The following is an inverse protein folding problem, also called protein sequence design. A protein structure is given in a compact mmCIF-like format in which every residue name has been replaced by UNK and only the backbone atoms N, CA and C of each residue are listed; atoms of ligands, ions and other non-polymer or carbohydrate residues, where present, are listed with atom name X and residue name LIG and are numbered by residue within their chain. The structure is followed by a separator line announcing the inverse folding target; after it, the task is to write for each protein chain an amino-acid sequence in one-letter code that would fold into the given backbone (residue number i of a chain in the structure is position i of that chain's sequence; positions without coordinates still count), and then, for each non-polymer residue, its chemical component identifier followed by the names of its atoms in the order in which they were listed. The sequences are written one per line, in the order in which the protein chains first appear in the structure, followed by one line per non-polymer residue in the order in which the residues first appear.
data_IF_324537990851
#
_entry.id   IF_324537990851
#
_cell.length_a   1.000
_cell.length_b   1.000
_cell.length_c   1.000
_cell.angle_alpha   90.00
_cell.angle_beta   90.00
_cell.angle_gamma   90.00
#
_symmetry.space_group_name_H-M   'P 1'
#
loop_
_entity.id
_entity.type
_entity.pdbx_description
1 polymer ?
#
# COMPACT_ATOMS: atom_id res chain seq x y z
N UNK A 1 -8.46 20.74 -0.53
CA UNK A 1 -7.57 19.97 -1.17
C UNK A 1 -7.26 19.78 -2.79
N UNK A 2 -6.20 19.15 -3.14
CA UNK A 2 -6.00 18.70 -4.57
C UNK A 2 -6.67 17.44 -4.66
N UNK A 3 -7.07 17.62 -6.19
CA UNK A 3 -7.96 16.19 -6.87
C UNK A 3 -6.88 15.13 -6.58
N UNK A 4 -5.29 15.10 -6.87
CA UNK A 4 -4.14 14.91 -6.86
C UNK A 4 -3.78 13.87 -5.35
N UNK A 5 -4.52 14.95 -4.30
CA UNK A 5 -4.01 14.45 -2.92
C UNK A 5 -5.37 13.43 -2.70
N UNK A 6 -6.25 13.99 -2.86
CA UNK A 6 -7.52 13.04 -2.64
C UNK A 6 -7.69 11.76 -3.05
N UNK A 7 -7.46 11.46 -4.60
CA UNK A 7 -6.63 9.99 -5.13
C UNK A 7 -5.60 9.30 -4.60
N UNK A 8 -4.82 10.24 -3.89
CA UNK A 8 -3.52 9.16 -3.55
C UNK A 8 -4.02 8.53 -2.34
N UNK A 9 -4.97 10.04 -1.06
CA UNK A 9 -4.99 9.44 0.40
C UNK A 9 -6.30 8.07 -0.15
N UNK A 10 -7.07 7.99 -0.90
CA UNK A 10 -7.93 7.20 -1.07
C UNK A 10 -7.07 5.58 -1.85
N UNK A 11 -6.06 5.90 -2.41
CA UNK A 11 -5.43 4.43 -3.00
C UNK A 11 -4.39 4.14 -1.61
N UNK A 12 -3.76 5.10 -0.96
CA UNK A 12 -3.27 4.93 0.38
C UNK A 12 -4.20 4.07 1.23
N UNK A 13 -5.10 4.67 1.47
CA UNK A 13 -6.02 3.83 2.19
C UNK A 13 -6.53 2.31 1.84
N UNK A 14 -6.35 2.41 0.50
CA UNK A 14 -6.69 0.89 0.13
C UNK A 14 -5.80 0.00 -0.04
N UNK A 15 -4.38 0.44 -0.37
CA UNK A 15 -2.88 -0.26 -0.22
C UNK A 15 -3.40 -0.80 1.42
N UNK A 16 -3.58 0.29 2.37
CA UNK A 16 -3.07 -0.17 4.14
C UNK A 16 -4.54 -1.33 4.25
N UNK A 17 -5.74 -1.56 3.83
CA UNK A 17 -6.91 -2.42 3.79
C UNK A 17 -6.07 -3.57 3.49
N UNK A 18 -6.08 -3.94 1.89
CA UNK A 18 -5.71 -4.86 1.71
C UNK A 18 -4.34 -5.65 2.19
N UNK A 19 -2.82 -4.57 3.07
CA UNK A 19 -2.16 -5.34 3.65
C UNK A 19 -2.56 -6.11 4.40
N UNK A 20 -3.27 -5.02 5.53
CA UNK A 20 -4.20 -4.90 6.90
C UNK A 20 -4.55 -6.61 6.61
N UNK A 21 -5.30 -6.85 5.74
CA UNK A 21 -6.63 -7.78 5.25
C UNK A 21 -5.23 -9.45 5.29
N UNK A 22 -4.76 -8.70 4.50
CA UNK A 22 -4.17 -10.29 3.94
C UNK A 22 -2.83 -11.12 5.26
N UNK A 23 -2.79 -9.84 6.13
CA UNK A 23 -1.83 -10.21 7.34
C UNK A 23 -2.43 -10.85 8.37
N UNK A 24 -3.63 -10.66 8.22
CA UNK A 24 -5.10 -11.49 9.01
C UNK A 24 -5.02 -12.71 8.80
N UNK A 25 -5.40 -12.78 7.38
CA UNK A 25 -5.55 -13.89 6.90
C UNK A 25 -4.49 -14.74 6.99
N UNK A 26 -3.14 -14.31 7.48
CA UNK A 26 -1.82 -15.22 7.17
C UNK A 26 -1.84 -15.57 8.71
N UNK A 27 -2.01 -14.39 9.64
CA UNK A 27 -1.77 -14.80 11.15
C UNK A 27 -2.44 -16.18 11.26
N UNK A 28 -4.13 -16.19 10.97
CA UNK A 28 -5.38 -17.12 11.13
C UNK A 28 -5.01 -18.48 10.42
N UNK A 29 -4.76 -18.13 9.25
CA UNK A 29 -4.10 -19.66 8.93
C UNK A 29 -2.63 -20.35 9.47
N UNK A 30 -1.92 -19.19 9.73
CA UNK A 30 -0.66 -19.90 9.93
C UNK A 30 -0.88 -20.71 11.45
N UNK A 31 -1.55 -19.68 12.42
CA UNK A 31 -1.91 -19.98 13.80
C UNK A 31 -2.36 -21.55 13.76
N UNK A 32 -4.00 -21.65 13.02
CA UNK A 32 -4.44 -22.69 12.69
C UNK A 32 -3.43 -23.87 12.24
N UNK A 33 -2.82 -24.07 11.33
CA UNK A 33 -1.72 -24.88 10.95
C UNK A 33 -0.41 -25.01 11.94
N UNK A 34 0.07 -24.29 12.69
CA UNK A 34 0.59 -24.84 14.03
C UNK A 34 0.08 -25.61 15.00
N UNK A 35 -1.22 -25.13 15.44
CA UNK A 35 -2.09 -25.50 16.06
C UNK A 35 -2.02 -27.14 16.18
N UNK A 36 -2.79 -27.14 14.76
CA UNK A 36 -2.60 -28.73 14.11
C UNK A 36 -1.48 -29.86 14.26
N UNK A 37 -0.73 -29.07 14.10
CA UNK A 37 0.72 -29.41 13.89
C UNK A 37 1.12 -30.26 15.01
N UNK A 38 1.03 -29.15 16.37
CA UNK A 38 1.48 -29.56 17.41
C UNK A 38 0.50 -30.68 17.87
N UNK A 39 -0.65 -30.48 17.82
CA UNK A 39 -1.71 -31.21 18.14
C UNK A 39 -1.66 -32.99 17.58
N UNK A 40 -0.82 -32.97 15.99
CA UNK A 40 -0.85 -34.16 15.34
C UNK A 40 0.40 -34.83 15.81
N UNK A 41 1.49 -34.47 16.21
CA UNK A 41 2.77 -34.47 16.48
C UNK A 41 2.45 -35.27 18.31
N UNK A 42 1.81 -34.40 19.44
CA UNK A 42 1.59 -34.94 19.98
C UNK A 42 0.78 -36.24 20.41
N UNK A 43 -0.15 -36.27 19.48
CA UNK A 43 -0.87 -37.48 19.08
C UNK A 43 0.09 -38.58 18.32
N UNK A 44 0.78 -38.68 17.68
CA UNK A 44 1.72 -39.58 17.21
C UNK A 44 2.88 -39.74 18.34
N UNK A 45 3.26 -39.21 19.07
CA UNK A 45 3.98 -39.35 20.01
C UNK A 45 3.26 -39.95 21.04
N UNK A 46 2.32 -39.56 21.01
CA UNK A 46 1.68 -40.88 22.43
C UNK A 46 1.37 -41.87 21.87
N UNK A 47 0.97 -42.06 20.84
CA UNK A 47 0.33 -43.20 20.34
C UNK A 47 2.14 -44.43 20.15
N UNK A 48 2.45 -43.52 19.64
CA UNK A 48 4.47 -44.43 19.27
C UNK A 48 4.96 -44.63 20.96
N UNK A 49 5.02 -44.02 22.40
CA UNK A 49 5.36 -43.87 23.18
C UNK A 49 4.30 -45.45 23.95
N UNK A 50 3.22 -45.36 24.15
CA UNK A 50 2.09 -45.73 24.51
C UNK A 50 2.41 -47.54 23.95
N UNK A 51 2.74 -48.12 22.60
CA UNK A 51 2.90 -49.03 22.22
C UNK A 51 3.92 -49.79 21.87
N UNK A 52 5.14 -48.89 22.74
CA UNK A 52 6.84 -48.61 22.70
C UNK A 52 6.60 -49.46 24.28
N UNK A 53 5.94 -48.59 25.53
CA UNK A 53 5.68 -48.47 26.83
C UNK A 53 5.47 -49.99 27.12
N UNK A 54 3.97 -51.09 26.20
CA UNK A 54 2.99 -51.42 26.43
C UNK A 54 3.63 -53.19 27.06
N UNK A 55 4.81 -53.21 27.19
CA UNK A 55 5.55 -54.45 27.75
C UNK A 55 6.14 -53.94 28.78
N UNK A 56 6.91 -53.00 29.13
CA UNK A 56 7.69 -52.43 30.33
C UNK A 56 6.68 -51.98 31.17
N UNK A 57 5.23 -51.65 30.79
CA UNK A 57 4.60 -51.45 31.79
C UNK A 57 3.33 -52.50 32.31
N UNK A 58 3.40 -53.93 31.80
CA UNK A 58 3.06 -55.35 32.24
C UNK A 58 4.02 -55.85 32.73
N UNK A 59 5.05 -55.88 32.28
CA UNK A 59 6.84 -56.05 33.40
C UNK A 59 6.79 -55.21 34.88
N UNK A 60 5.66 -54.33 35.41
CA UNK A 60 6.23 -53.31 36.25
C UNK A 60 7.61 -52.91 35.89
N UNK A 61 8.67 -52.61 35.12
CA UNK A 61 9.80 -52.34 34.84
C UNK A 61 9.68 -50.48 35.14
N UNK A 62 9.74 -50.23 36.53
CA UNK A 62 9.51 -48.26 36.16
C UNK A 62 10.77 -47.65 35.68
N UNK A 63 12.23 -48.72 36.03
CA UNK A 63 13.07 -47.75 35.36
C UNK A 63 13.46 -47.45 33.62
N UNK A 64 12.57 -48.54 33.32
CA UNK A 64 12.62 -48.65 31.62
C UNK A 64 11.77 -47.63 31.20
N UNK A 65 10.30 -47.65 31.84
CA UNK A 65 9.40 -46.55 31.71
C UNK A 65 9.87 -44.77 31.90
N UNK A 66 11.15 -45.24 32.93
CA UNK A 66 11.40 -43.38 33.26
C UNK A 66 12.30 -43.31 31.89
N UNK A 67 13.16 -44.36 31.70
CA UNK A 67 13.98 -43.87 30.56
C UNK A 67 13.13 -43.04 29.24
N UNK A 68 12.02 -44.12 29.06
CA UNK A 68 11.17 -44.01 27.72
C UNK A 68 10.65 -42.79 27.41
N UNK A 69 10.36 -42.37 29.07
CA UNK A 69 9.73 -40.91 28.81
C UNK A 69 10.69 -39.68 28.82
N UNK A 70 11.81 -40.18 29.62
CA UNK A 70 13.21 -38.99 29.35
C UNK A 70 13.71 -39.09 28.14
N UNK A 71 13.77 -40.14 27.23
CA UNK A 71 14.61 -40.24 25.87
C UNK A 71 13.56 -39.18 25.31
N UNK A 72 12.13 -39.35 24.95
CA UNK A 72 10.98 -38.69 24.15
C UNK A 72 10.98 -37.28 25.26
N UNK A 73 11.79 -36.69 26.06
CA UNK A 73 11.08 -35.57 26.67
C UNK A 73 12.51 -34.51 26.72
N UNK A 74 13.56 -35.08 26.45
CA UNK A 74 14.66 -34.52 26.11
C UNK A 74 15.13 -34.22 25.17
N UNK A 75 14.25 -34.20 24.14
CA UNK A 75 14.03 -33.79 22.36
C UNK A 75 13.68 -32.41 22.52
N UNK A 76 12.77 -31.58 23.95
CA UNK A 76 12.53 -30.56 24.27
C UNK A 76 11.31 -29.82 23.22
N UNK A 77 10.42 -31.11 22.22
CA UNK A 77 9.26 -30.94 21.72
C UNK A 77 7.94 -30.73 22.55
N UNK A 78 8.24 -31.68 23.78
CA UNK A 78 7.10 -31.59 24.54
C UNK A 78 6.99 -30.92 26.17
N UNK A 79 5.96 -30.14 26.69
CA UNK A 79 6.38 -29.44 27.63
C UNK A 79 5.42 -30.18 29.19
N UNK A 80 5.12 -31.39 28.76
CA UNK A 80 4.45 -32.29 29.69
C UNK A 80 4.30 -34.02 28.73
N UNK A 81 4.70 -34.77 30.09
CA UNK A 81 4.29 -36.04 29.65
C UNK A 81 4.01 -36.82 30.80
N UNK A 82 2.59 -37.14 31.12
CA UNK A 82 2.24 -37.76 32.08
C UNK A 82 2.03 -39.34 31.67
N UNK A 83 2.24 -40.51 32.32
CA UNK A 83 2.12 -41.90 32.15
C UNK A 83 1.00 -42.16 33.73
N UNK A 84 -0.24 -42.29 33.81
CA UNK A 84 -1.43 -42.85 34.66
C UNK A 84 -1.21 -44.19 34.43
N UNK A 85 -0.96 -44.89 35.29
CA UNK A 85 -1.01 -46.24 35.61
C UNK A 85 -2.70 -46.73 36.20
N UNK A 86 -3.05 -48.04 35.93
CA UNK A 86 -4.25 -48.69 37.03
C UNK A 86 -3.86 -48.92 38.32
N UNK A 87 -2.98 -49.17 38.62
CA UNK A 87 -2.31 -48.93 40.09
C UNK A 87 -3.07 -47.94 40.51
N UNK A 88 -2.45 -46.10 40.12
CA UNK A 88 -3.10 -45.13 40.50
C UNK A 88 -1.55 -44.86 40.82
N UNK A 89 -0.38 -45.29 40.08
CA UNK A 89 0.80 -44.40 40.28
C UNK A 89 1.24 -43.67 38.89
N UNK A 90 1.42 -42.67 39.15
CA UNK A 90 1.92 -41.87 38.20
C UNK A 90 3.01 -41.53 38.08
N UNK A 91 3.96 -41.76 36.59
CA UNK A 91 5.25 -40.86 36.32
C UNK A 91 4.87 -39.90 35.70
N UNK A 92 5.43 -38.43 36.07
CA UNK A 92 5.10 -37.46 35.41
C UNK A 92 6.22 -36.17 35.11
N UNK A 93 6.73 -36.37 34.11
CA UNK A 93 7.65 -35.10 33.44
C UNK A 93 7.22 -33.77 32.98
N UNK A 94 7.37 -32.51 33.32
CA UNK A 94 7.43 -31.75 32.74
C UNK A 94 8.53 -30.10 32.87
N UNK A 95 8.47 -30.09 31.41
CA UNK A 95 9.57 -28.69 31.19
C UNK A 95 9.32 -27.68 32.86
N UNK A 96 10.69 -27.32 33.09
CA UNK A 96 10.80 -25.97 33.95
C UNK A 96 10.51 -24.95 33.51
N UNK A 97 9.49 -24.07 33.01
CA UNK A 97 9.22 -23.20 32.37
C UNK A 97 10.86 -21.97 32.31
N UNK A 98 11.52 -22.54 30.70
CA UNK A 98 12.90 -21.65 30.92
C UNK A 98 12.84 -20.65 30.53
N UNK A 99 13.18 -19.82 31.86
CA UNK A 99 12.98 -18.71 32.29
C UNK A 99 14.06 -17.47 30.68
N UNK A 100 14.67 -18.16 30.26
CA UNK A 100 15.81 -17.03 29.59
C UNK A 100 15.18 -16.73 28.54
N UNK A 101 14.51 -17.34 27.61
CA UNK A 101 14.12 -16.27 26.52
C UNK A 101 12.65 -16.77 25.85
N UNK A 102 11.96 -15.67 25.95
CA UNK A 102 10.68 -15.33 25.45
C UNK A 102 10.49 -15.24 24.00
N UNK A 103 9.70 -16.43 23.12
CA UNK A 103 9.82 -17.14 22.12
C UNK A 103 9.22 -16.14 20.80
N UNK A 104 8.62 -15.01 21.48
CA UNK A 104 7.72 -13.92 20.85
C UNK A 104 7.43 -12.61 21.84
N UNK A 105 7.31 -11.55 21.62
CA UNK A 105 6.92 -10.39 22.50
C UNK A 105 5.77 -10.62 23.14
N UNK A 106 5.36 -10.39 24.02
CA UNK A 106 4.07 -11.24 24.64
C UNK A 106 2.83 -10.47 24.30
N UNK A 107 2.86 -8.87 23.74
CA UNK A 107 1.71 -8.79 23.31
C UNK A 107 0.94 -9.74 21.55
N UNK A 108 2.13 -10.11 21.66
CA UNK A 108 1.93 -11.38 20.06
C UNK A 108 1.54 -12.64 20.77
N UNK A 109 1.80 -12.97 21.47
CA UNK A 109 1.69 -14.52 22.20
C UNK A 109 0.19 -14.20 22.50
N UNK A 110 -0.03 -12.83 23.45
CA UNK A 110 -1.82 -12.82 23.83
C UNK A 110 -2.57 -12.76 22.66
N UNK A 111 -2.18 -11.94 21.54
CA UNK A 111 -3.07 -12.11 20.21
C UNK A 111 -3.77 -13.42 19.68
N UNK A 112 -2.52 -13.95 19.62
CA UNK A 112 -2.56 -15.56 18.62
C UNK A 112 -2.98 -16.49 19.61
N UNK A 113 -2.43 -16.54 20.87
CA UNK A 113 -2.94 -17.46 21.74
C UNK A 113 -3.26 -19.08 21.29
N UNK A 114 -2.28 -19.60 20.80
CA UNK A 114 -2.28 -21.09 20.36
C UNK A 114 -2.87 -21.89 21.82
N UNK A 115 -4.07 -22.59 21.48
CA UNK A 115 -5.03 -23.30 22.25
C UNK A 115 -3.85 -25.41 21.91
N UNK A 116 -3.15 -25.41 22.87
CA UNK A 116 -2.75 -26.53 22.69
C UNK A 116 -3.45 -27.70 23.62
N UNK A 117 -3.93 -28.81 22.75
CA UNK A 117 -4.83 -30.07 23.65
C UNK A 117 -3.89 -30.75 24.08
N UNK A 118 -3.91 -31.32 25.07
CA UNK A 118 -3.36 -33.04 25.40
C UNK A 118 -3.35 -33.82 24.39
N UNK A 119 -2.99 -34.49 24.10
CA UNK A 119 -2.72 -35.78 23.29
C UNK A 119 -3.32 -36.52 24.25
N UNK A 120 -4.27 -37.54 24.40
CA UNK A 120 -4.16 -38.63 25.59
C UNK A 120 -4.48 -39.84 24.51
N UNK A 121 -3.74 -41.08 24.86
CA UNK A 121 -3.85 -42.39 24.62
C UNK A 121 -3.85 -43.52 25.42
N UNK A 122 -4.71 -44.61 25.40
CA UNK A 122 -4.14 -45.82 25.88
C UNK A 122 -2.96 -46.51 26.02
N UNK A 123 -2.45 -47.02 26.79
CA UNK A 123 -1.47 -47.90 26.87
C UNK A 123 -2.10 -49.70 27.44
N UNK A 124 -1.72 -49.99 26.27
CA UNK A 124 -2.55 -51.50 26.01
C UNK A 124 -2.23 -52.67 26.22
N UNK A 125 -2.19 -53.85 26.59
CA UNK A 125 -1.44 -54.93 26.36
C UNK A 125 -2.48 -56.06 25.92
N UNK A 126 -2.85 -56.66 24.90
CA UNK A 126 -3.88 -57.34 24.21
C UNK A 126 -5.06 -56.56 23.90
N UNK A 127 -6.41 -57.12 24.80
CA UNK A 127 -7.53 -56.76 25.36
C UNK A 127 -7.40 -55.78 26.86
N UNK A 128 -6.20 -55.76 27.34
CA UNK A 128 -6.54 -55.36 28.53
C UNK A 128 -5.97 -53.44 28.44
N UNK A 129 -6.35 -52.90 29.72
CA UNK A 129 -5.95 -51.44 29.72
C UNK A 129 -4.86 -51.54 30.43
N UNK A 130 -3.95 -50.55 30.48
CA UNK A 130 -2.80 -50.96 31.43
C UNK A 130 -2.06 -49.60 32.18
N UNK A 131 -2.94 -48.41 31.69
CA UNK A 131 -3.27 -47.10 31.75
C UNK A 131 -3.37 -46.16 30.75
N UNK A 132 -3.50 -44.63 30.89
CA UNK A 132 -3.12 -43.89 29.46
C UNK A 132 -2.31 -43.05 30.13
N UNK A 133 -1.58 -42.34 28.40
CA UNK A 133 -0.62 -41.59 28.03
C UNK A 133 -0.65 -40.35 28.15
N UNK A 134 -0.47 -39.42 28.52
CA UNK A 134 -0.93 -38.09 28.65
C UNK A 134 0.57 -37.32 27.92
N UNK A 135 0.40 -36.79 26.63
CA UNK A 135 1.63 -35.89 26.19
C UNK A 135 1.06 -34.49 25.46
N UNK A 136 1.75 -33.06 26.22
CA UNK A 136 1.51 -32.09 25.73
C UNK A 136 2.58 -31.40 24.84
N UNK A 137 2.04 -30.21 23.70
CA UNK A 137 3.59 -30.14 23.34
C UNK A 137 4.02 -29.19 23.63
N UNK A 138 5.04 -28.73 23.14
CA UNK A 138 5.78 -27.22 23.90
C UNK A 138 5.09 -26.12 22.64
N UNK A 139 4.92 -25.20 23.52
CA UNK A 139 4.13 -24.11 22.39
C UNK A 139 5.53 -23.07 21.30
N UNK A 140 6.19 -22.96 22.47
CA UNK A 140 7.87 -22.13 22.73
C UNK A 140 7.93 -21.81 20.78
N UNK A 141 8.27 -22.71 20.22
CA UNK A 141 8.68 -23.42 18.83
C UNK A 141 7.42 -22.48 17.47
N UNK A 142 6.46 -22.67 17.76
CA UNK A 142 4.93 -22.36 17.04
C UNK A 142 5.21 -20.78 17.42
N UNK A 143 5.33 -20.09 18.42
CA UNK A 143 5.17 -18.57 18.44
C UNK A 143 6.45 -17.98 18.01
N UNK A 144 7.79 -18.85 18.26
CA UNK A 144 8.86 -18.42 17.52
C UNK A 144 8.72 -18.32 16.02
N UNK A 145 8.07 -19.46 15.64
CA UNK A 145 8.29 -19.64 13.68
C UNK A 145 7.10 -18.69 13.32
N UNK A 146 5.71 -18.56 13.88
CA UNK A 146 4.88 -17.45 13.67
C UNK A 146 5.35 -15.69 13.88
N UNK A 147 5.96 -15.63 15.02
CA UNK A 147 6.73 -14.41 15.31
C UNK A 147 7.50 -13.97 13.94
N UNK A 148 8.58 -15.30 13.32
CA UNK A 148 9.34 -15.04 12.24
C UNK A 148 8.51 -14.54 11.17
N UNK A 149 7.43 -15.38 10.37
CA UNK A 149 6.57 -15.40 9.44
C UNK A 149 6.11 -14.11 9.47
N UNK A 150 5.72 -13.47 10.98
CA UNK A 150 4.72 -11.87 10.51
C UNK A 150 5.58 -11.01 10.36
N UNK A 151 6.59 -11.29 11.20
CA UNK A 151 8.48 -10.05 11.00
C UNK A 151 8.71 -10.32 9.88
N UNK A 152 8.48 -11.09 9.12
CA UNK A 152 8.86 -11.58 7.39
C UNK A 152 8.28 -10.57 6.51
N UNK A 153 6.90 -10.73 7.07
CA UNK A 153 5.80 -10.12 5.55
C UNK A 153 5.55 -8.95 6.15
N UNK A 154 5.54 -8.14 7.62
CA UNK A 154 5.59 -6.60 7.60
C UNK A 154 6.37 -6.18 6.91
N UNK A 155 8.06 -6.64 7.49
CA UNK A 155 8.76 -6.00 6.15
C UNK A 155 8.79 -6.43 4.52
N UNK A 156 8.11 -7.12 4.56
CA UNK A 156 8.15 -6.92 3.31
C UNK A 156 6.83 -5.73 2.42
N UNK A 157 5.97 -5.75 3.06
CA UNK A 157 4.70 -5.13 3.00
C UNK A 157 5.36 -3.77 2.98
N UNK A 158 5.59 -3.36 4.35
CA UNK A 158 6.43 -2.33 4.35
C UNK A 158 7.30 -1.80 2.96
N UNK A 159 7.55 -2.87 2.64
CA UNK A 159 8.98 -2.15 1.13
C UNK A 159 7.79 -2.24 -0.12
N UNK A 160 7.09 -3.10 0.00
CA UNK A 160 5.46 -2.88 -0.68
C UNK A 160 5.21 -1.75 -1.47
N UNK A 161 4.38 -1.47 0.31
CA UNK A 161 3.97 -0.38 0.07
C UNK A 161 4.53 1.07 0.03
N UNK A 162 5.99 0.76 0.50
CA UNK A 162 6.62 2.05 0.05
C UNK A 162 6.88 2.68 -1.29
N UNK A 163 7.21 1.51 -2.48
CA UNK A 163 7.21 1.17 -3.57
C UNK A 163 6.01 1.75 -4.39
N UNK A 164 5.09 1.22 -3.85
CA UNK A 164 3.67 1.24 -4.08
C UNK A 164 3.19 2.88 -4.70
N UNK A 165 3.59 3.39 -3.17
CA UNK A 165 3.40 4.73 -3.05
C UNK A 165 4.03 5.89 -3.50
N UNK A 166 5.56 5.57 -4.00
CA UNK A 166 6.10 6.66 -4.57
C UNK A 166 6.01 6.02 -6.05
N UNK A 167 5.59 4.88 -6.20
CA UNK A 167 5.03 4.96 -8.23
C UNK A 167 4.07 5.58 -8.15
N UNK A 168 3.05 5.10 -7.30
CA UNK A 168 1.60 6.06 -7.31
C UNK A 168 1.94 7.74 -7.58
N UNK A 169 2.77 8.13 -6.73
CA UNK A 169 2.81 9.61 -6.84
C UNK A 169 3.68 10.32 -8.22
N UNK A 170 4.65 9.06 -8.93
CA UNK A 170 5.10 9.66 -9.78
C UNK A 170 4.22 9.26 -10.79
N UNK A 171 3.36 8.48 -11.07
CA UNK A 171 2.19 8.09 -12.37
C UNK A 171 1.12 9.71 -11.97
N UNK A 172 0.75 9.98 -11.18
CA UNK A 172 0.04 11.35 -10.32
C UNK A 172 0.44 12.10 -11.29
N UNK A 173 1.67 12.69 -10.97
CA UNK A 173 2.75 13.85 -11.45
C UNK A 173 1.98 13.65 -12.66
N UNK A 174 2.61 12.31 -13.36
CA UNK A 174 2.70 12.90 -15.06
C UNK A 174 1.96 12.64 -15.53
N UNK A 175 0.54 12.09 -15.10
CA UNK A 175 -0.59 12.22 -15.68
C UNK A 175 -1.20 14.18 -15.37
N UNK A 176 -1.04 14.34 -14.67
CA UNK A 176 -1.42 15.61 -13.88
C UNK A 176 -0.82 17.07 -14.48
N UNK A 177 0.27 16.52 -14.98
CA UNK A 177 1.36 17.71 -15.37
C UNK A 177 0.44 18.25 -16.50
N UNK A 178 0.28 17.62 -17.56
CA UNK A 178 -0.37 18.29 -18.73
C UNK A 178 -1.45 18.82 -18.46
N UNK A 179 -2.74 18.94 -17.46
CA UNK A 179 -3.62 20.02 -16.81
C UNK A 179 -3.06 21.13 -16.41
N UNK A 180 -2.29 20.81 -15.69
CA UNK A 180 -1.76 22.21 -14.95
C UNK A 180 -1.32 22.95 -16.27
N UNK A 181 -0.53 22.54 -17.35
CA UNK A 181 -0.05 23.45 -18.75
C UNK A 181 -1.88 23.73 -19.31
N UNK A 182 -2.64 23.17 -19.17
CA UNK A 182 -3.80 23.66 -20.11
C UNK A 182 -4.92 24.95 -18.89
N UNK A 183 -4.84 24.46 -17.59
CA UNK A 183 -5.22 25.69 -16.91
C UNK A 183 -3.99 26.97 -16.58
N UNK A 184 -2.72 26.82 -17.05
CA UNK A 184 -1.67 27.95 -16.98
C UNK A 184 -2.36 29.17 -18.53
N UNK A 185 -2.73 28.22 -19.53
CA UNK A 185 -3.04 28.67 -20.98
C UNK A 185 -4.19 29.05 -20.75
N UNK A 186 -5.07 28.70 -20.12
CA UNK A 186 -6.29 29.15 -19.82
C UNK A 186 -6.27 30.78 -19.33
N UNK A 187 -5.29 30.74 -17.86
CA UNK A 187 -5.43 31.69 -17.39
C UNK A 187 -4.56 33.04 -18.03
N UNK A 188 -3.29 32.56 -19.59
CA UNK A 188 -3.17 33.30 -20.09
C UNK A 188 -3.40 33.81 -21.56
N UNK A 189 -4.34 33.14 -21.37
CA UNK A 189 -5.45 33.95 -22.15
C UNK A 189 -6.29 34.71 -21.60
N UNK A 190 -6.75 34.76 -20.38
CA UNK A 190 -7.16 36.19 -19.97
C UNK A 190 -6.49 37.02 -20.05
N UNK A 191 -5.62 37.22 -19.94
CA UNK A 191 -4.58 38.15 -19.81
C UNK A 191 -3.97 38.68 -21.60
N UNK A 192 -4.52 38.19 -22.93
CA UNK A 192 -4.60 38.28 -23.80
C UNK A 192 -3.19 37.78 -24.52
N UNK A 193 -2.79 36.89 -24.20
CA UNK A 193 -1.49 36.24 -24.07
C UNK A 193 -1.49 35.14 -25.01
N UNK A 194 -2.35 35.03 -26.08
CA UNK A 194 -2.74 34.08 -26.90
C UNK A 194 -1.50 32.85 -27.59
N UNK A 195 -1.22 31.70 -26.86
CA UNK A 195 -0.33 30.64 -27.44
C UNK A 195 -0.87 29.18 -27.39
N UNK A 196 -0.64 28.63 -28.45
CA UNK A 196 -0.97 26.92 -28.82
C UNK A 196 0.02 26.20 -27.86
N UNK A 197 -0.05 24.99 -27.09
CA UNK A 197 0.57 23.96 -26.69
C UNK A 197 1.00 22.91 -27.68
N UNK A 198 2.25 23.00 -28.27
CA UNK A 198 2.73 22.14 -29.49
C UNK A 198 2.73 21.02 -28.84
N UNK A 199 2.84 20.59 -27.33
CA UNK A 199 2.74 19.42 -26.82
C UNK A 199 1.70 18.11 -26.31
N UNK A 200 2.03 17.86 -26.96
CA UNK A 200 0.72 16.95 -27.17
C UNK A 200 0.34 15.51 -26.13
N UNK A 201 -0.37 15.16 -25.06
CA UNK A 201 -0.29 14.70 -23.90
C UNK A 201 -0.72 13.20 -24.83
N UNK A 202 0.01 11.76 -24.18
CA UNK A 202 -0.45 10.64 -24.63
C UNK A 202 -1.78 9.86 -24.30
N UNK A 203 -2.36 10.33 -23.33
CA UNK A 203 -3.74 10.06 -23.27
C UNK A 203 -4.37 10.78 -23.61
N UNK A 204 -5.55 9.82 -24.19
CA UNK A 204 -6.47 10.11 -24.93
C UNK A 204 -7.79 11.45 -24.82
N UNK A 205 -7.70 11.05 -23.74
CA UNK A 205 -8.59 11.93 -22.83
C UNK A 205 -8.39 13.43 -22.60
N UNK A 206 -6.92 13.13 -22.31
CA UNK A 206 -6.29 15.01 -22.25
C UNK A 206 -5.69 15.54 -23.60
N UNK A 207 -5.31 14.97 -24.68
CA UNK A 207 -5.09 15.18 -25.68
C UNK A 207 -6.44 15.88 -26.77
N UNK A 208 -7.51 15.27 -26.19
CA UNK A 208 -8.85 15.87 -26.47
C UNK A 208 -9.03 17.21 -25.95
N UNK A 209 -8.61 17.66 -24.69
CA UNK A 209 -8.68 19.00 -23.89
C UNK A 209 -7.70 20.07 -24.64
N UNK A 210 -6.72 19.30 -24.71
CA UNK A 210 -5.66 20.57 -25.07
C UNK A 210 -5.68 20.72 -27.29
N UNK A 211 -6.49 19.65 -27.71
CA UNK A 211 -6.62 20.23 -28.87
C UNK A 211 -7.63 20.95 -29.01
N UNK A 212 -9.35 20.98 -28.09
CA UNK A 212 -10.11 21.74 -27.57
C UNK A 212 -9.69 23.05 -27.54
N UNK A 213 -8.63 23.29 -26.88
CA UNK A 213 -8.13 24.64 -26.26
C UNK A 213 -7.60 24.98 -27.41
N UNK A 214 -6.50 24.65 -27.85
CA UNK A 214 -6.02 24.62 -29.14
C UNK A 214 -6.72 25.60 -30.06
N UNK A 215 -8.00 24.80 -30.51
CA UNK A 215 -8.96 24.87 -31.30
C UNK A 215 -9.57 26.43 -30.50
N UNK A 216 -9.99 26.87 -29.17
CA UNK A 216 -10.66 28.14 -28.71
C UNK A 216 -9.23 28.99 -28.94
N UNK A 217 -7.95 29.05 -28.19
CA UNK A 217 -7.11 30.09 -28.94
C UNK A 217 -7.01 30.46 -30.84
N UNK A 218 -7.25 29.74 -31.61
CA UNK A 218 -7.23 29.90 -33.03
C UNK A 218 -7.71 30.83 -33.38
N UNK A 219 -9.67 30.18 -32.94
CA UNK A 219 -10.79 31.15 -33.27
C UNK A 219 -10.63 32.51 -32.39
N UNK A 220 -10.32 32.84 -30.76
CA UNK A 220 -9.88 33.85 -30.73
C UNK A 220 -9.33 34.67 -31.13
N UNK A 221 -7.79 34.32 -31.12
CA UNK A 221 -6.93 34.79 -32.52
C UNK A 221 -7.16 35.81 -34.02
N UNK A 222 -8.41 35.28 -34.36
CA UNK A 222 -9.13 34.91 -35.94
C UNK A 222 -9.92 35.99 -35.39
N UNK A 223 -10.99 36.23 -34.33
CA UNK A 223 -11.97 37.46 -33.72
C UNK A 223 -11.27 38.25 -33.30
N UNK A 224 -9.70 38.67 -32.79
CA UNK A 224 -9.06 39.60 -32.33
C UNK A 224 -8.79 40.30 -33.33
N UNK A 225 -8.18 39.71 -34.48
CA UNK A 225 -7.73 40.51 -36.22
C UNK A 225 -9.02 40.84 -36.71
N UNK A 226 -9.87 40.22 -36.97
CA UNK A 226 -11.06 40.65 -37.09
C UNK A 226 -12.00 41.89 -36.97
N UNK A 227 -11.70 42.01 -35.32
CA UNK A 227 -11.94 42.96 -34.63
C UNK A 227 -11.07 43.75 -35.16
N UNK A 228 -9.74 44.27 -35.02
CA UNK A 228 -8.75 45.15 -35.27
C UNK A 228 -8.49 45.61 -36.32
N UNK A 229 -9.00 44.75 -37.59
CA UNK A 229 -9.06 45.42 -38.69
C UNK A 229 -10.82 46.03 -39.09
N UNK A 230 -11.51 45.78 -38.52
CA UNK A 230 -13.17 46.62 -38.78
C UNK A 230 -12.89 47.91 -37.67
N UNK A 231 -11.80 47.78 -36.51
CA UNK A 231 -11.75 48.98 -36.38
C UNK A 231 -10.45 49.84 -36.68
N UNK A 232 -9.79 49.25 -37.69
CA UNK A 232 -9.23 49.93 -38.53
C UNK A 232 -9.91 50.78 -39.30
N UNK A 233 -10.74 50.16 -40.15
CA UNK A 233 -11.70 50.40 -40.91
C UNK A 233 -11.93 51.73 -40.73
N UNK A 234 -13.46 51.63 -39.91
CA UNK A 234 -14.09 52.38 -39.16
C UNK A 234 -13.50 53.68 -39.18
N UNK A 235 -12.03 53.68 -38.30
CA UNK A 235 -11.16 54.71 -38.23
C UNK A 235 -10.34 55.34 -39.35
N UNK A 236 -10.17 55.06 -40.61
CA UNK A 236 -10.06 55.28 -41.43
C UNK A 236 -11.09 55.78 -42.36
N UNK A 237 -12.31 55.23 -42.31
CA UNK A 237 -13.71 55.99 -42.76
C UNK A 237 -14.18 57.30 -42.02
N UNK A 238 -14.17 56.96 -40.55
CA UNK A 238 -14.22 58.94 -39.38
C UNK A 238 -13.07 59.36 -39.90
N UNK A 239 -11.94 59.71 -40.63
CA UNK A 239 -10.83 60.67 -40.60
C UNK A 239 -10.98 61.09 -42.55
N UNK A 240 -11.47 60.34 -43.25
CA UNK A 240 -12.02 61.25 -44.29
C UNK A 240 -13.16 61.64 -44.74
N UNK A 241 -13.06 62.56 -45.84
CA UNK A 241 -14.27 63.23 -46.35
C UNK A 241 -14.94 62.28 -46.96
N UNK A 242 -15.98 62.08 -47.15
CA UNK A 242 -17.03 61.58 -47.67
C UNK A 242 -17.01 61.71 -49.33
N UNK A 243 -16.76 62.68 -49.48
CA UNK A 243 -16.83 63.69 -51.19
C UNK A 243 -15.77 63.18 -51.75
N UNK A 244 -14.55 64.07 -50.80
CA UNK A 244 -13.33 64.40 -50.99
C UNK A 244 -12.16 63.48 -51.30
N UNK A 245 -12.56 62.28 -50.03
CA UNK A 245 -11.81 61.03 -50.04
C UNK A 245 -10.36 61.82 -49.10
N UNK A 246 -10.48 62.87 -48.99
CA UNK A 246 -9.32 63.95 -48.02
C UNK A 246 -9.62 63.76 -46.67
N UNK A 247 -8.29 63.79 -45.98
CA UNK A 247 -8.52 63.91 -44.54
C UNK A 247 -9.60 64.97 -43.84
N UNK A 248 -10.36 64.90 -43.47
CA UNK A 248 -11.44 65.72 -42.56
C UNK A 248 -10.68 66.37 -41.62
N UNK A 249 -11.35 67.68 -41.21
CA UNK A 249 -10.93 68.40 -39.98
C UNK A 249 -10.04 67.59 -38.71
N UNK A 250 -10.89 66.33 -38.61
CA UNK A 250 -10.15 65.46 -37.36
C UNK A 250 -9.62 64.76 -37.81
N UNK A 251 -9.25 64.08 -39.19
CA UNK A 251 -7.42 63.30 -39.75
C UNK A 251 -7.09 64.07 -39.86
N UNK A 252 -6.77 65.38 -40.20
CA UNK A 252 -6.28 66.54 -40.09
C UNK A 252 -5.54 67.22 -38.76
N UNK A 253 -6.05 67.19 -37.82
CA UNK A 253 -5.55 67.59 -36.31
C UNK A 253 -4.85 66.89 -35.74
N UNK A 254 -5.19 65.20 -35.97
CA UNK A 254 -4.90 64.41 -35.26
C UNK A 254 -3.23 64.04 -36.09
N UNK A 255 -3.34 64.36 -37.76
CA UNK A 255 -1.72 63.66 -38.01
C UNK A 255 -1.01 64.91 -38.06
N UNK A 256 -1.17 65.82 -37.75
CA UNK A 256 -0.55 67.36 -37.04
C UNK A 256 -0.17 67.37 -36.03
N UNK A 257 -1.07 66.95 -34.88
CA UNK A 257 -0.32 66.67 -33.34
C UNK A 257 0.60 64.97 -33.25
N UNK A 258 0.64 64.43 -34.60
CA UNK A 258 1.34 63.41 -34.45
C UNK A 258 2.99 63.37 -35.22
N UNK A 259 2.85 64.26 -35.84
CA UNK A 259 4.04 65.20 -36.73
C UNK A 259 4.71 65.79 -35.97
N UNK A 260 4.17 67.14 -35.33
CA UNK A 260 4.51 67.84 -33.56
C UNK A 260 5.45 67.06 -33.03
N UNK A 261 4.46 65.59 -32.60
CA UNK A 261 4.86 65.06 -31.62
C UNK A 261 6.54 64.39 -31.65
N UNK A 262 6.40 64.06 -32.93
CA UNK A 262 7.73 63.63 -33.62
C UNK A 262 8.69 64.29 -33.80
N UNK A 263 8.38 65.77 -34.19
CA UNK A 263 9.38 67.07 -34.62
C UNK A 263 9.99 67.59 -33.15
N UNK A 264 9.06 67.58 -32.01
CA UNK A 264 9.47 67.89 -30.53
C UNK A 264 10.89 66.36 -30.18
N UNK A 265 10.47 65.23 -30.69
CA UNK A 265 11.53 64.30 -30.31
C UNK A 265 12.81 64.46 -30.97
N UNK A 266 13.29 65.53 -32.15
CA UNK A 266 14.06 65.70 -32.84
C UNK A 266 14.18 67.07 -32.53
N UNK A 267 15.35 67.58 -32.28
CA UNK A 267 15.70 68.85 -32.33
C UNK A 267 16.13 69.30 -33.83
N UNK A 268 14.85 69.45 -34.58
CA UNK A 268 15.56 69.85 -36.08
C UNK A 268 14.18 71.11 -36.08
N UNK A 269 15.61 72.34 -36.46
CA UNK A 269 14.68 73.30 -36.84
C UNK A 269 14.01 73.91 -38.00
N UNK A 270 12.81 73.86 -37.53
CA UNK A 270 11.74 74.32 -39.01
C UNK A 270 12.15 75.61 -39.40
N UNK A 271 12.56 75.80 -40.63
CA UNK A 271 12.88 76.81 -41.71
C UNK A 271 11.94 76.91 -42.88
#
# INVERSE_FOLDING_TARGET
MTLRRQLSLMASALILLLLTGNLFVTLTNSSGYFQQQLNSRAYDAATSLALSMSNAVADGDKVKLERMIDVLFDRGFFAEISLKLVDGSELKRQAQQATQHKPAPAWFISLVNLSVIAAETDVTQGWQRLGSLTIKSHTDFAYRDLWNIVRGEVIWYLWMALLSLVSLEIILRWMFKPLERVEQQALDISERNLYELEKLPRARELKRVVLAMNQMVRKLKSIFAEQTALTEKLREESYLDDVTQLLNRRGFDQRLQHVLKQAEGHSGVLL
#
